data_IF_450442555171
#
_entry.id   IF_450442555171
#
_cell.length_a   1.000
_cell.length_b   1.000
_cell.length_c   1.000
_cell.angle_alpha   90.00
_cell.angle_beta   90.00
_cell.angle_gamma   90.00
#
_symmetry.space_group_name_H-M   'P 1'
#
loop_
_entity.id
_entity.type
_entity.pdbx_description
1 polymer ?
#
# COMPACT_ATOMS: atom_id res chain seq x y z
N UNK A 1 -0.72 32.00 -1.13
CA UNK A 1 -2.65 31.71 -1.39
C UNK A 1 -2.76 29.73 -0.38
N UNK A 2 -3.07 29.62 0.01
CA UNK A 2 -3.51 28.67 1.01
C UNK A 2 -4.56 28.07 0.06
N UNK A 3 -4.38 27.12 -1.01
CA UNK A 3 -4.90 26.26 -1.55
C UNK A 3 -6.14 25.44 -0.78
N UNK A 4 -7.41 25.95 -0.69
CA UNK A 4 -8.31 25.13 -0.39
C UNK A 4 -7.98 23.46 -0.60
N UNK A 5 -7.62 22.78 0.02
CA UNK A 5 -7.71 21.49 -0.20
C UNK A 5 -9.25 21.18 -0.57
N UNK A 6 -9.41 20.20 -1.58
CA UNK A 6 -10.99 19.91 -1.38
C UNK A 6 -11.07 19.20 -0.85
N UNK A 7 -12.49 18.70 -0.22
CA UNK A 7 -13.31 17.30 -0.02
C UNK A 7 -12.76 15.65 -0.57
N UNK A 8 -12.76 16.30 -1.75
CA UNK A 8 -12.17 15.19 -3.32
C UNK A 8 -10.89 14.83 -2.72
N UNK A 9 -9.28 15.54 -2.62
CA UNK A 9 -8.75 15.14 -2.62
C UNK A 9 -8.56 14.40 -1.61
N UNK A 10 -8.96 15.02 0.03
CA UNK A 10 -9.20 14.12 1.09
C UNK A 10 -9.19 12.99 1.03
N UNK A 11 -10.83 12.50 0.01
CA UNK A 11 -11.05 11.23 0.12
C UNK A 11 -10.10 10.26 -0.56
N UNK A 12 -9.53 10.67 -1.64
CA UNK A 12 -8.81 10.44 -2.66
C UNK A 12 -7.51 9.77 -2.27
N UNK A 13 -6.88 10.76 -0.99
CA UNK A 13 -5.75 10.22 -0.29
C UNK A 13 -6.07 9.05 0.80
N UNK A 14 -7.00 9.37 1.46
CA UNK A 14 -7.61 7.90 2.20
C UNK A 14 -7.88 6.62 1.67
N UNK A 15 -8.31 7.10 0.16
CA UNK A 15 -8.63 5.62 -0.92
C UNK A 15 -6.97 5.01 -1.09
N UNK A 16 -6.46 6.35 -1.16
CA UNK A 16 -4.62 5.81 -1.27
C UNK A 16 -4.01 4.86 0.11
N UNK A 17 -4.33 5.37 0.97
CA UNK A 17 -4.09 4.65 2.51
C UNK A 17 -4.59 3.20 2.32
N UNK A 18 -6.00 3.49 2.45
CA UNK A 18 -6.52 1.88 2.44
C UNK A 18 -6.30 1.29 1.90
N UNK A 19 -5.91 0.99 0.14
CA UNK A 19 -5.00 0.09 -0.36
C UNK A 19 -3.99 -0.43 0.10
N UNK A 20 -2.46 0.41 0.66
CA UNK A 20 -1.73 0.23 0.86
C UNK A 20 -2.09 -0.67 2.19
N UNK A 21 -2.99 0.18 3.30
CA UNK A 21 -2.98 -0.70 4.17
C UNK A 21 -3.27 -2.01 3.87
N UNK A 22 -4.37 -2.38 2.90
CA UNK A 22 -5.06 -3.56 2.24
C UNK A 22 -3.49 -4.57 1.92
N UNK A 23 -2.54 -4.01 1.25
CA UNK A 23 -1.73 -4.38 0.71
C UNK A 23 -0.64 -5.04 2.04
N UNK A 24 -0.32 -4.55 3.03
CA UNK A 24 -0.06 -4.56 3.88
C UNK A 24 -0.60 -5.88 4.66
N UNK A 25 -1.93 -5.94 4.86
CA UNK A 25 -2.53 -6.83 5.21
C UNK A 25 -2.32 -8.40 4.38
N UNK A 26 -2.02 -8.68 2.97
CA UNK A 26 -1.91 -9.49 2.50
C UNK A 26 -0.65 -10.02 2.79
N UNK A 27 0.62 -9.40 2.88
CA UNK A 27 1.62 -9.46 3.15
C UNK A 27 1.86 -10.16 4.65
N UNK A 28 1.23 -9.36 5.45
CA UNK A 28 1.14 -10.38 6.85
C UNK A 28 0.77 -11.33 7.07
N UNK A 29 -0.31 -11.54 6.34
CA UNK A 29 -1.01 -13.26 6.24
C UNK A 29 -0.04 -14.08 5.66
N UNK A 30 0.59 -13.29 4.48
CA UNK A 30 1.51 -14.64 3.97
C UNK A 30 2.68 -14.59 4.69
N UNK A 31 3.48 -14.06 5.71
CA UNK A 31 4.61 -13.86 6.50
C UNK A 31 3.89 -14.70 7.56
N UNK A 32 3.16 -14.57 8.24
CA UNK A 32 2.48 -16.17 9.11
C UNK A 32 2.24 -17.03 8.49
N UNK A 33 2.36 -17.25 7.17
CA UNK A 33 1.84 -18.92 6.53
C UNK A 33 3.60 -19.29 6.30
N UNK A 34 4.27 -18.22 6.14
CA UNK A 34 5.51 -19.10 5.78
C UNK A 34 6.55 -18.84 6.77
N UNK A 35 6.57 -18.48 7.89
CA UNK A 35 7.43 -18.08 8.88
C UNK A 35 8.04 -19.20 9.65
N UNK A 36 7.59 -20.29 9.48
CA UNK A 36 7.72 -21.08 10.67
C UNK A 36 8.68 -22.37 9.81
N UNK A 37 8.13 -22.37 8.75
CA UNK A 37 8.77 -23.01 7.36
C UNK A 37 9.79 -22.11 6.28
N UNK A 38 9.81 -21.38 6.18
CA UNK A 38 10.70 -20.36 5.73
C UNK A 38 10.85 -19.03 6.22
N UNK A 39 11.67 -18.81 7.32
CA UNK A 39 12.06 -17.78 7.91
C UNK A 39 12.85 -16.57 7.11
N UNK A 40 13.60 -17.03 6.50
CA UNK A 40 14.42 -16.30 5.44
C UNK A 40 13.45 -15.58 4.46
N UNK A 41 12.56 -15.95 3.74
CA UNK A 41 11.34 -15.47 2.95
C UNK A 41 10.18 -14.76 3.86
N UNK A 42 10.37 -15.09 4.96
CA UNK A 42 9.46 -14.01 5.74
C UNK A 42 10.17 -12.78 5.97
N UNK A 43 11.23 -12.65 6.19
CA UNK A 43 11.64 -11.57 7.01
C UNK A 43 12.18 -10.57 5.34
N UNK A 44 12.67 -11.19 4.40
CA UNK A 44 12.19 -10.75 3.10
C UNK A 44 10.38 -9.92 2.56
N UNK A 45 9.89 -10.34 2.61
CA UNK A 45 8.62 -10.00 3.24
C UNK A 45 8.36 -8.91 4.43
N UNK A 46 9.04 -9.10 5.65
CA UNK A 46 9.16 -7.69 6.75
C UNK A 46 9.60 -6.45 5.87
N UNK A 47 10.71 -6.62 5.09
CA UNK A 47 11.21 -5.60 4.46
C UNK A 47 10.12 -5.10 3.55
N UNK A 48 10.12 -5.68 2.77
CA UNK A 48 8.87 -5.38 1.43
C UNK A 48 7.26 -4.42 2.16
N UNK A 49 7.09 -4.73 3.64
CA UNK A 49 6.06 -4.60 4.56
C UNK A 49 6.30 -3.09 5.03
N UNK A 50 7.26 -2.85 5.46
CA UNK A 50 8.22 -1.82 6.07
C UNK A 50 8.59 -1.10 4.83
N UNK A 51 8.39 -1.20 3.89
CA UNK A 51 8.36 -0.08 2.58
C UNK A 51 6.93 0.17 2.15
N UNK A 52 5.80 -0.47 2.51
CA UNK A 52 4.49 -0.05 2.27
C UNK A 52 4.41 1.01 3.41
N UNK A 53 4.87 0.89 4.50
CA UNK A 53 4.48 1.83 5.43
C UNK A 53 5.15 3.35 5.42
N UNK A 54 6.62 3.42 4.85
CA UNK A 54 6.82 4.21 4.24
C UNK A 54 6.24 5.00 3.06
N UNK A 55 5.79 4.31 2.18
CA UNK A 55 4.98 4.72 1.06
C UNK A 55 3.83 5.55 1.84
N UNK A 56 3.13 4.61 2.63
CA UNK A 56 1.71 5.83 3.54
C UNK A 56 2.64 6.73 3.92
N UNK A 57 3.27 6.62 4.66
CA UNK A 57 3.63 7.54 5.03
C UNK A 57 3.84 8.75 3.99
N UNK A 58 4.40 8.83 3.27
CA UNK A 58 4.71 9.51 2.03
C UNK A 58 3.35 10.28 1.84
N UNK A 59 2.01 9.72 1.89
CA UNK A 59 1.48 10.41 1.05
C UNK A 59 1.03 11.67 2.19
N UNK A 60 0.72 12.88 0.55
CA UNK A 60 0.33 13.89 0.97
C UNK A 60 -1.34 14.52 0.17
N UNK A 61 -1.84 14.97 1.41
CA UNK A 61 -3.25 15.37 0.72
C UNK A 61 -3.29 16.13 -0.69
N UNK A 62 -2.30 17.27 -0.40
CA UNK A 62 -1.87 17.99 -1.83
C UNK A 62 -1.09 18.11 -3.00
N UNK A 63 -0.45 16.63 -2.51
CA UNK A 63 0.21 15.86 -3.79
C UNK A 63 -1.20 15.01 -4.65
N UNK A 64 -1.41 15.55 -5.28
CA UNK A 64 -2.77 14.87 -5.99
C UNK A 64 -2.40 13.98 -7.05
N UNK A 65 -1.26 14.24 -7.83
CA UNK A 65 -0.49 13.37 -8.95
C UNK A 65 -0.12 12.01 -8.20
N UNK A 66 0.85 12.10 -6.64
CA UNK A 66 1.17 11.24 -6.02
C UNK A 66 0.09 9.92 -5.72
N UNK A 67 -0.98 10.57 -5.06
CA UNK A 67 -2.05 10.35 -4.19
C UNK A 67 -2.81 8.99 -5.88
N UNK A 68 -3.04 10.08 -6.54
CA UNK A 68 -3.87 9.54 -8.12
C UNK A 68 -2.61 8.23 -8.39
N UNK A 69 -1.85 7.84 -8.81
CA UNK A 69 -0.59 7.15 -8.74
C UNK A 69 -0.29 5.90 -8.20
N UNK A 70 -0.64 5.77 -6.64
CA UNK A 70 -0.89 4.99 -5.56
C UNK A 70 -2.46 4.50 -5.97
N UNK A 71 -3.41 5.00 -6.11
CA UNK A 71 -4.54 4.84 -6.51
C UNK A 71 -4.52 3.54 -7.68
N UNK A 72 -3.59 3.82 -8.49
CA UNK A 72 -4.59 3.53 -9.82
C UNK A 72 -3.27 2.07 -9.73
N UNK A 73 -2.21 1.89 -9.32
CA UNK A 73 -0.61 0.90 -9.22
C UNK A 73 -1.73 0.03 -8.01
N UNK A 74 -2.01 0.21 -6.99
CA UNK A 74 -2.42 -0.63 -5.87
C UNK A 74 -4.00 -1.31 -6.10
N UNK A 75 -5.18 -0.20 -6.73
CA UNK A 75 -6.32 -0.77 -6.33
C UNK A 75 -6.35 -1.81 -6.90
N UNK A 76 -6.47 -1.89 -8.39
CA UNK A 76 -6.06 -3.69 -8.99
C UNK A 76 -5.57 -4.31 -8.29
N UNK A 77 -4.28 -4.19 -8.00
CA UNK A 77 -3.42 -5.42 -7.11
C UNK A 77 -4.18 -5.79 -5.81
N UNK A 78 -4.83 -5.10 -4.81
CA UNK A 78 -5.25 -5.48 -3.52
C UNK A 78 -6.63 -6.11 -4.03
N UNK A 79 -7.07 -6.01 -5.09
CA UNK A 79 -8.53 -6.58 -5.32
C UNK A 79 -8.34 -8.09 -5.63
N UNK A 80 -6.99 -8.44 -6.66
CA UNK A 80 -7.17 -9.34 -6.88
C UNK A 80 -5.43 -9.98 -6.45
N UNK A 81 -5.37 -11.15 -5.52
CA UNK A 81 -4.46 -11.26 -4.76
C UNK A 81 -2.86 -12.12 -5.58
N UNK A 82 -3.50 -12.88 -6.42
CA UNK A 82 -2.45 -13.48 -7.48
C UNK A 82 -2.19 -12.22 -8.59
N UNK A 83 -2.83 -10.95 -9.22
CA UNK A 83 -2.08 -9.93 -9.26
C UNK A 83 -1.23 -9.28 -8.38
N UNK A 84 -1.61 -8.90 -7.27
CA UNK A 84 -0.95 -8.51 -5.95
C UNK A 84 0.42 -9.71 -6.18
N UNK A 85 0.60 -10.48 -6.15
CA UNK A 85 2.03 -11.38 -5.70
C UNK A 85 2.91 -11.60 -7.07
N UNK A 86 1.79 -11.63 -8.76
CA UNK A 86 2.50 -11.52 -9.68
C UNK A 86 3.37 -9.70 -9.48
N UNK A 87 3.28 -8.69 -8.90
CA UNK A 87 3.39 -7.22 -9.19
C UNK A 87 4.12 -7.31 -8.01
N UNK A 88 4.40 -7.46 -6.60
CA UNK A 88 4.45 -7.08 -5.65
C UNK A 88 6.41 -7.66 -5.10
#
# INVERSE_FOLDING_TARGET
MADDISYDAIVRAEIAIEFLNRARGIVASRIHEIEADDPAAAEELRVRRRALVELQHGVQVADREGVEAIIATWGPRVRDERLFWQEF
#
